data_IF_392155812451
#
_entry.id   IF_392155812451
#
_cell.length_a   1.000
_cell.length_b   1.000
_cell.length_c   1.000
_cell.angle_alpha   90.00
_cell.angle_beta   90.00
_cell.angle_gamma   90.00
#
_symmetry.space_group_name_H-M   'P 1'
#
loop_
_entity.id
_entity.type
_entity.pdbx_description
1 polymer ?
#
# COMPACT_ATOMS: atom_id res chain seq x y z
N UNK A 1 -22.47 3.81 -1.43
CA UNK A 1 -22.22 2.62 -2.01
C UNK A 1 -21.17 2.29 -1.47
N UNK A 2 -20.89 1.43 0.38
CA UNK A 2 -19.65 1.70 0.21
C UNK A 2 -19.15 0.06 -0.44
N UNK A 3 -17.90 0.26 -1.04
CA UNK A 3 -17.17 -0.89 -1.65
C UNK A 3 -16.28 -1.40 -0.56
N UNK A 4 -16.84 -2.78 -0.76
CA UNK A 4 -16.03 -3.70 0.45
C UNK A 4 -14.35 -4.32 -0.76
N UNK A 5 -13.24 -3.80 -0.20
CA UNK A 5 -12.11 -4.69 -0.53
C UNK A 5 -12.00 -3.48 -1.74
N UNK A 6 -12.41 -2.93 -2.11
CA UNK A 6 -12.68 -1.71 -3.23
C UNK A 6 -13.65 -2.59 -4.62
N UNK A 7 -14.38 -3.44 -4.29
CA UNK A 7 -15.03 -4.04 -4.96
C UNK A 7 -16.45 -4.05 -4.40
N UNK A 8 -17.55 -3.58 -4.90
CA UNK A 8 -18.44 -3.38 -5.40
C UNK A 8 -19.22 -4.49 -5.14
N UNK A 9 -20.89 -4.30 -4.77
CA UNK A 9 -21.53 -5.28 -4.39
C UNK A 9 -22.00 -6.38 -5.56
N UNK A 10 -21.96 -5.99 -6.63
CA UNK A 10 -21.90 -6.00 -8.50
C UNK A 10 -20.88 -7.49 -8.22
N UNK A 11 -19.87 -6.82 -8.48
CA UNK A 11 -18.43 -7.88 -8.63
C UNK A 11 -18.34 -8.67 -7.99
N UNK A 12 -18.53 -8.38 -6.12
CA UNK A 12 -18.69 -9.40 -5.38
C UNK A 12 -19.71 -10.29 -5.47
N UNK A 13 -20.73 -10.10 -6.18
CA UNK A 13 -21.71 -11.37 -6.69
C UNK A 13 -20.64 -12.27 -7.78
N UNK A 14 -20.46 -11.60 -8.96
CA UNK A 14 -19.69 -12.33 -9.76
C UNK A 14 -18.94 -13.21 -9.60
N UNK A 15 -18.23 -12.69 -8.47
CA UNK A 15 -16.90 -13.74 -7.94
C UNK A 15 -17.67 -14.57 -7.21
N UNK A 16 -18.42 -14.68 -6.72
CA UNK A 16 -19.41 -15.17 -6.19
C UNK A 16 -19.90 -16.61 -6.62
N UNK A 17 -20.60 -16.05 -8.15
CA UNK A 17 -21.01 -16.92 -9.07
C UNK A 17 -19.82 -17.56 -9.57
N UNK A 18 -18.91 -16.81 -9.80
CA UNK A 18 -17.51 -17.81 -10.33
C UNK A 18 -17.29 -18.75 -9.42
N UNK A 19 -16.88 -18.26 -8.47
CA UNK A 19 -15.93 -19.51 -7.13
C UNK A 19 -16.99 -20.81 -6.83
N UNK A 20 -18.61 -20.36 -6.71
CA UNK A 20 -19.61 -21.27 -6.52
C UNK A 20 -19.97 -22.46 -7.94
N UNK A 21 -19.21 -21.95 -9.08
CA UNK A 21 -19.65 -23.25 -10.27
C UNK A 21 -18.19 -23.58 -10.10
N UNK A 22 -16.81 -23.27 -9.69
CA UNK A 22 -15.81 -23.63 -9.71
C UNK A 22 -15.51 -24.83 -8.38
N UNK A 23 -16.05 -24.35 -7.66
CA UNK A 23 -16.10 -25.46 -6.20
C UNK A 23 -18.06 -26.11 -6.11
N UNK A 24 -18.22 -25.44 -6.98
CA UNK A 24 -19.76 -26.51 -7.37
C UNK A 24 -20.70 -25.66 -5.88
N UNK A 25 -21.86 -25.94 -5.97
CA UNK A 25 -22.83 -25.13 -5.16
C UNK A 25 -22.74 -26.51 -3.81
N UNK A 26 -23.15 -27.13 -4.10
CA UNK A 26 -23.25 -28.46 -3.13
C UNK A 26 -21.69 -28.12 -1.73
N UNK A 27 -20.71 -27.83 -2.18
CA UNK A 27 -19.37 -27.51 -1.21
C UNK A 27 -19.74 -25.54 -1.09
N UNK A 28 -20.35 -25.45 -1.34
CA UNK A 28 -20.48 -23.75 -0.43
C UNK A 28 -21.32 -23.50 0.57
N UNK A 29 -22.64 -24.52 0.36
CA UNK A 29 -23.33 -24.84 0.98
C UNK A 29 -22.99 -25.87 2.40
N UNK A 30 -21.80 -26.60 2.07
CA UNK A 30 -21.09 -27.25 3.32
C UNK A 30 -20.68 -26.60 4.29
N UNK A 31 -19.84 -25.57 3.19
CA UNK A 31 -18.58 -24.74 3.94
C UNK A 31 -19.22 -23.26 4.92
N UNK A 32 -20.81 -23.20 3.83
CA UNK A 32 -21.51 -21.92 4.82
C UNK A 32 -22.16 -22.51 6.19
N UNK A 33 -22.17 -24.14 6.04
CA UNK A 33 -23.11 -24.97 7.38
C UNK A 33 -22.25 -24.71 8.38
N UNK A 34 -20.75 -24.85 7.95
CA UNK A 34 -19.84 -24.80 9.03
C UNK A 34 -19.63 -23.58 9.71
N UNK A 35 -19.77 -22.78 8.53
CA UNK A 35 -19.01 -21.56 9.34
C UNK A 35 -20.35 -20.92 10.31
N UNK A 36 -21.44 -21.17 9.39
CA UNK A 36 -23.01 -20.89 10.44
C UNK A 36 -22.70 -21.35 11.79
N UNK A 37 -22.29 -22.82 11.93
CA UNK A 37 -22.24 -23.49 13.15
C UNK A 37 -21.27 -23.20 14.25
N UNK A 38 -20.06 -22.65 13.77
CA UNK A 38 -18.78 -21.92 14.01
C UNK A 38 -19.57 -20.79 14.55
N UNK A 39 -19.97 -20.15 13.64
CA UNK A 39 -20.45 -19.18 14.33
C UNK A 39 -21.60 -18.75 15.47
N UNK A 40 -22.71 -19.76 15.41
CA UNK A 40 -23.54 -19.94 16.20
C UNK A 40 -22.49 -20.05 17.50
N UNK A 41 -21.59 -21.49 17.75
CA UNK A 41 -21.53 -21.98 19.23
C UNK A 41 -20.66 -20.31 19.35
N UNK A 42 -19.43 -19.84 18.48
CA UNK A 42 -18.52 -18.51 19.27
C UNK A 42 -19.85 -17.44 20.01
N UNK A 43 -21.05 -17.25 19.21
CA UNK A 43 -22.23 -16.58 19.85
C UNK A 43 -22.44 -17.11 20.92
N UNK A 44 -23.00 -18.21 21.12
CA UNK A 44 -23.28 -18.94 22.36
C UNK A 44 -22.20 -18.69 23.30
N UNK A 45 -20.94 -19.02 23.09
CA UNK A 45 -20.19 -19.37 24.42
C UNK A 45 -19.83 -17.27 24.54
N UNK A 46 -20.28 -16.55 23.54
CA UNK A 46 -19.61 -15.34 23.68
C UNK A 46 -20.85 -14.56 24.42
N UNK A 47 -22.36 -15.04 24.45
CA UNK A 47 -23.22 -14.70 25.23
C UNK A 47 -22.82 -15.19 26.23
N UNK A 48 -22.92 -16.55 26.87
CA UNK A 48 -22.26 -16.61 28.09
C UNK A 48 -20.96 -15.91 28.69
N UNK A 49 -19.98 -15.83 28.33
CA UNK A 49 -18.68 -15.00 28.43
C UNK A 49 -19.32 -13.57 29.14
N UNK A 50 -20.13 -12.97 27.65
CA UNK A 50 -20.42 -11.59 28.39
C UNK A 50 -21.85 -11.28 29.13
N UNK A 51 -22.18 -12.54 29.37
CA UNK A 51 -22.79 -12.53 31.02
C UNK A 51 -22.47 -12.88 32.31
N UNK A 52 -21.46 -13.59 32.18
CA UNK A 52 -19.97 -13.45 33.30
C UNK A 52 -19.60 -12.42 33.29
N UNK A 53 -18.92 -11.98 32.14
CA UNK A 53 -18.35 -10.63 32.32
C UNK A 53 -19.30 -9.72 32.48
N UNK A 54 -20.52 -9.50 32.42
CA UNK A 54 -21.37 -8.74 32.70
C UNK A 54 -22.27 -8.90 33.87
N UNK A 55 -21.49 -10.43 34.79
CA UNK A 55 -22.04 -10.23 36.02
C UNK A 55 -20.74 -9.86 37.26
N UNK A 56 -20.02 -9.96 36.69
CA UNK A 56 -18.58 -9.29 37.24
C UNK A 56 -18.50 -7.98 36.59
N UNK A 57 -18.91 -7.10 35.77
CA UNK A 57 -18.65 -6.16 35.34
C UNK A 57 -19.52 -4.76 36.01
N UNK A 58 -20.81 -5.69 36.05
CA UNK A 58 -21.43 -5.06 36.85
C UNK A 58 -21.45 -4.87 38.50
N UNK A 59 -20.63 -5.87 38.90
CA UNK A 59 -19.88 -5.99 40.23
C UNK A 59 -18.47 -4.91 40.29
N UNK A 60 -18.20 -5.14 38.86
CA UNK A 60 -16.68 -4.23 38.79
C UNK A 60 -16.98 -2.60 38.26
N UNK A 61 -18.42 -2.11 37.71
CA UNK A 61 -18.95 -1.24 37.53
C UNK A 61 -19.59 -0.33 38.43
N UNK A 62 -19.97 -1.06 40.05
CA UNK A 62 -19.98 -0.62 41.39
C UNK A 62 -18.81 0.17 41.72
N UNK A 63 -17.56 -0.92 41.54
CA UNK A 63 -16.25 -0.59 42.34
C UNK A 63 -15.78 0.52 41.24
N UNK A 64 -15.95 0.87 39.66
CA UNK A 64 -15.23 1.92 39.18
C UNK A 64 -14.48 1.42 38.52
N UNK A 65 -13.63 0.27 38.58
CA UNK A 65 -11.57 -0.32 38.08
C UNK A 65 -11.86 0.35 36.67
N UNK A 66 -12.86 -0.15 36.11
CA UNK A 66 -12.60 0.14 34.20
C UNK A 66 -12.97 1.29 33.95
N UNK A 67 -14.02 2.25 34.50
CA UNK A 67 -13.90 3.63 34.06
C UNK A 67 -12.54 4.52 34.38
N UNK A 68 -12.00 3.74 35.62
CA UNK A 68 -10.54 4.21 36.45
C UNK A 68 -9.72 4.03 35.22
N UNK A 69 -9.71 2.55 34.74
CA UNK A 69 -8.52 2.44 33.65
C UNK A 69 -8.69 3.38 32.75
N UNK A 70 -9.73 3.37 31.96
CA UNK A 70 -10.03 4.18 30.69
C UNK A 70 -9.73 5.28 31.11
N UNK A 71 -9.94 6.08 32.32
CA UNK A 71 -9.51 7.36 32.58
C UNK A 71 -7.77 7.58 32.59
N UNK A 72 -7.16 6.63 33.65
CA UNK A 72 -5.55 6.46 33.26
C UNK A 72 -4.81 6.01 31.87
N UNK A 73 -5.56 5.37 31.13
CA UNK A 73 -5.19 5.33 29.56
C UNK A 73 -5.53 7.10 28.98
N UNK A 74 -6.48 7.80 29.09
CA UNK A 74 -6.80 8.95 28.75
C UNK A 74 -6.11 10.05 29.06
N UNK A 75 -5.76 10.21 30.37
CA UNK A 75 -4.75 11.12 30.88
C UNK A 75 -3.41 10.79 30.33
N UNK A 76 -2.89 9.25 30.30
CA UNK A 76 -1.59 8.61 29.85
C UNK A 76 -1.58 9.47 28.29
N UNK A 77 -2.97 9.25 27.71
CA UNK A 77 -2.24 9.85 26.22
C UNK A 77 -2.68 11.18 26.18
N UNK A 78 -2.99 12.25 27.04
CA UNK A 78 -2.99 13.66 27.47
C UNK A 78 -1.27 13.87 27.28
N UNK A 79 -1.05 13.56 28.60
CA UNK A 79 0.44 13.49 28.98
C UNK A 79 1.02 13.55 27.99
N UNK A 80 1.33 12.01 27.25
CA UNK A 80 1.58 12.06 25.86
C UNK A 80 1.72 12.97 25.04
N UNK A 81 0.50 13.61 24.89
CA UNK A 81 0.53 14.82 23.40
C UNK A 81 1.17 15.90 24.14
N UNK A 82 1.10 16.13 25.21
CA UNK A 82 1.27 17.33 26.21
C UNK A 82 2.99 17.09 25.97
N UNK A 83 3.67 15.80 26.37
CA UNK A 83 5.24 15.80 25.93
C UNK A 83 5.61 15.50 24.40
N UNK A 84 4.57 15.26 23.65
CA UNK A 84 5.04 15.56 21.95
C UNK A 84 4.99 16.74 21.51
N UNK A 85 4.19 17.66 22.18
CA UNK A 85 4.22 19.01 22.22
C UNK A 85 5.64 20.48 22.59
N UNK A 86 5.99 19.68 23.87
CA UNK A 86 7.06 20.26 24.54
C UNK A 86 8.28 19.45 23.31
N UNK A 87 8.52 18.27 23.00
CA UNK A 87 9.25 17.83 22.33
C UNK A 87 9.30 18.23 20.62
N UNK A 88 8.23 18.53 20.21
CA UNK A 88 8.33 19.61 19.41
C UNK A 88 8.75 20.88 19.29
N UNK A 89 8.47 21.28 20.61
CA UNK A 89 8.97 22.86 20.57
C UNK A 89 10.16 23.03 20.85
N UNK A 90 10.94 22.23 21.68
CA UNK A 90 12.27 22.27 22.43
C UNK A 90 13.34 21.39 20.78
N UNK A 91 12.43 21.00 20.23
CA UNK A 91 13.29 20.37 18.64
C UNK A 91 13.10 21.23 17.70
N UNK A 92 11.68 22.14 17.34
CA UNK A 92 11.31 22.94 16.24
C UNK A 92 12.58 24.23 16.23
N UNK A 93 13.71 23.77 17.48
CA UNK A 93 14.52 24.98 16.62
C UNK A 93 15.95 24.35 16.84
N UNK A 94 16.22 23.34 16.94
CA UNK A 94 17.39 22.45 16.30
C UNK A 94 17.05 22.06 14.74
N UNK A 95 16.14 21.65 14.60
CA UNK A 95 15.79 20.95 13.38
C UNK A 95 15.33 22.40 12.20
N UNK A 96 15.32 23.76 12.97
CA UNK A 96 14.82 25.00 11.89
C UNK A 96 15.90 25.52 11.87
N UNK A 97 17.06 25.34 12.85
CA UNK A 97 18.43 25.69 12.72
C UNK A 97 19.25 24.63 11.61
N UNK A 98 19.01 23.25 11.57
CA UNK A 98 19.61 22.49 11.57
C UNK A 98 19.40 22.26 9.73
N UNK A 99 17.75 22.82 9.68
CA UNK A 99 17.03 23.23 8.14
C UNK A 99 18.06 24.12 7.08
N UNK A 100 18.51 25.64 8.07
CA UNK A 100 19.07 26.73 7.46
C UNK A 100 20.30 26.25 7.46
N UNK A 101 21.20 25.54 8.02
CA UNK A 101 22.25 25.57 7.86
C UNK A 101 22.66 24.43 7.32
N UNK A 102 21.51 23.41 6.54
CA UNK A 102 21.92 22.21 5.44
C UNK A 102 21.33 23.39 4.09
N UNK A 103 20.31 24.14 4.48
CA UNK A 103 20.24 24.98 3.30
C UNK A 103 21.88 25.71 2.80
N UNK A 104 22.59 26.04 3.75
CA UNK A 104 24.11 27.03 3.79
C UNK A 104 24.94 26.19 3.08
N UNK A 105 24.84 25.19 3.69
CA UNK A 105 25.76 23.69 3.32
C UNK A 105 25.89 23.52 1.70
N UNK A 106 24.55 23.22 1.11
CA UNK A 106 23.80 22.92 -0.15
C UNK A 106 24.53 24.41 -1.28
N UNK A 107 24.64 25.51 -0.56
CA UNK A 107 24.64 26.66 -1.51
C UNK A 107 25.97 26.71 -1.39
N UNK A 108 26.92 26.44 -0.43
CA UNK A 108 28.24 26.38 -0.16
C UNK A 108 29.34 25.27 -1.35
N UNK A 109 28.14 24.30 -0.91
CA UNK A 109 28.89 23.00 -1.90
C UNK A 109 28.32 23.12 -3.34
N UNK A 110 27.25 24.25 -4.16
CA UNK A 110 27.10 23.99 -5.03
C UNK A 110 28.00 25.33 -5.83
N UNK A 111 28.73 26.28 -5.20
CA UNK A 111 29.70 26.93 -5.36
C UNK A 111 30.97 26.52 -5.41
N UNK A 112 31.32 25.25 -4.77
CA UNK A 112 32.98 25.08 -4.13
C UNK A 112 32.95 23.91 -5.06
N UNK A 113 32.17 22.94 -5.70
CA UNK A 113 32.56 21.81 -6.49
C UNK A 113 33.26 22.15 -7.80
N UNK A 114 34.48 22.76 -8.24
CA UNK A 114 34.77 22.89 -9.46
C UNK A 114 35.73 21.26 -9.77
N UNK A 115 34.72 20.41 -10.43
CA UNK A 115 36.14 19.33 -10.74
C UNK A 115 37.17 19.93 -11.68
N UNK A 116 38.43 19.60 -11.56
CA UNK A 116 38.90 19.73 -12.96
C UNK A 116 38.82 19.31 -14.09
N UNK A 117 38.52 19.48 -15.15
CA UNK A 117 38.14 19.67 -16.82
C UNK A 117 39.48 18.86 -17.27
N UNK A 118 39.47 17.73 -17.11
CA UNK A 118 40.28 16.96 -18.47
C UNK A 118 39.97 16.57 -19.24
N UNK A 119 40.61 17.56 -20.13
CA UNK A 119 39.88 17.79 -21.79
C UNK A 119 40.38 16.36 -22.35
N UNK A 120 39.71 15.38 -23.01
CA UNK A 120 39.97 14.49 -24.25
C UNK A 120 39.02 15.02 -25.24
N UNK A 121 38.92 15.91 -26.06
CA UNK A 121 38.44 16.01 -27.20
C UNK A 121 37.88 14.63 -27.90
N UNK A 122 36.99 14.40 -28.67
CA UNK A 122 36.66 13.72 -29.69
C UNK A 122 35.22 14.13 -29.93
N UNK A 123 34.82 14.37 -31.36
CA UNK A 123 33.99 15.14 -31.89
C UNK A 123 33.42 14.38 -32.13
N UNK A 124 31.62 14.95 -32.91
CA UNK A 124 31.36 14.27 -34.19
C UNK A 124 29.79 13.79 -33.16
N UNK A 125 28.83 14.50 -33.19
CA UNK A 125 27.76 15.03 -33.73
C UNK A 125 26.94 13.76 -34.89
N UNK A 126 25.54 13.55 -34.39
CA UNK A 126 24.32 14.32 -34.23
C UNK A 126 22.96 13.29 -33.91
N UNK A 127 22.27 14.41 -33.05
CA UNK A 127 21.43 15.16 -33.13
C UNK A 127 20.30 14.41 -34.34
N UNK A 128 19.44 14.53 -33.56
CA UNK A 128 18.00 14.05 -34.72
C UNK A 128 17.89 12.68 -34.79
N UNK A 129 16.99 11.82 -34.12
CA UNK A 129 15.90 11.18 -34.09
C UNK A 129 15.21 10.56 -33.45
N UNK A 130 14.52 12.02 -32.32
CA UNK A 130 13.60 12.00 -31.10
C UNK A 130 12.34 13.04 -32.28
N UNK A 131 12.12 12.74 -33.36
CA UNK A 131 11.04 13.19 -34.45
C UNK A 131 10.47 11.98 -35.29
N UNK A 132 10.16 11.82 -35.41
CA UNK A 132 9.15 10.71 -36.20
C UNK A 132 8.77 9.23 -35.22
N UNK A 133 7.59 8.75 -35.01
CA UNK A 133 6.31 8.98 -35.95
C UNK A 133 5.31 8.43 -35.09
N UNK A 134 4.20 8.94 -34.09
CA UNK A 134 2.88 8.70 -33.83
C UNK A 134 2.07 9.68 -34.49
N UNK A 135 1.37 9.43 -35.26
CA UNK A 135 0.61 9.81 -36.03
C UNK A 135 -0.34 8.78 -36.62
N UNK A 136 -1.44 8.30 -36.69
CA UNK A 136 -2.19 7.33 -37.21
C UNK A 136 -2.36 7.70 -38.51
N UNK A 137 -2.82 6.20 -39.17
CA UNK A 137 -4.00 5.99 -39.95
C UNK A 137 -3.71 6.15 -41.53
N UNK A 138 -3.77 4.42 -41.60
CA UNK A 138 -4.96 3.97 -43.09
C UNK A 138 -4.84 4.60 -44.08
N UNK A 139 -4.19 4.05 -45.34
CA UNK A 139 -5.53 3.18 -46.28
C UNK A 139 -4.64 2.65 -47.29
N UNK A 140 -5.44 1.86 -48.20
CA UNK A 140 -5.04 0.63 -49.21
C UNK A 140 -4.13 0.36 -49.60
N UNK A 141 -4.39 -0.90 -49.60
CA UNK A 141 -4.60 -2.12 -51.09
C UNK A 141 -3.26 -1.64 -52.07
N UNK A 142 -2.31 -2.90 -52.13
CA UNK A 142 -2.04 -3.91 -53.19
C UNK A 142 -0.72 -4.21 -53.40
N UNK A 143 -1.11 -5.43 -53.78
CA UNK A 143 -0.18 -6.38 -54.16
C UNK A 143 1.55 -6.31 -53.14
N UNK A 144 1.60 -7.64 -52.95
CA UNK A 144 3.14 -8.49 -53.57
C UNK A 144 4.53 -8.35 -52.81
N UNK A 145 4.82 -9.64 -52.50
CA UNK A 145 6.50 -10.08 -52.15
C UNK A 145 6.63 -9.86 -50.53
N UNK A 146 6.82 -10.53 -49.91
CA UNK A 146 8.33 -11.46 -49.97
C UNK A 146 9.63 -10.57 -48.96
N UNK A 147 9.57 -10.70 -47.99
CA UNK A 147 10.82 -11.28 -47.85
C UNK A 147 11.06 -11.18 -46.18
N UNK A 148 10.67 -12.61 -45.56
CA UNK A 148 11.33 -12.77 -44.35
C UNK A 148 12.95 -13.24 -44.50
N UNK A 149 13.60 -12.67 -43.62
CA UNK A 149 15.04 -13.13 -43.07
C UNK A 149 15.13 -13.21 -41.23
N UNK A 150 15.31 -14.92 -41.04
CA UNK A 150 15.79 -15.43 -40.40
C UNK A 150 15.95 -15.14 -39.00
N UNK A 151 15.00 -16.09 -38.13
CA UNK A 151 15.50 -16.76 -36.66
C UNK A 151 16.85 -16.74 -36.72
N UNK A 152 17.93 -16.41 -36.01
CA UNK A 152 18.89 -16.39 -35.41
C UNK A 152 18.60 -17.25 -33.91
N UNK A 153 18.75 -18.55 -33.95
CA UNK A 153 18.68 -19.77 -33.24
C UNK A 153 19.97 -19.77 -31.95
N UNK A 154 19.62 -19.14 -30.67
CA UNK A 154 20.56 -19.30 -29.87
C UNK A 154 20.22 -20.21 -28.70
N UNK A 155 20.26 -21.72 -28.67
CA UNK A 155 19.64 -22.76 -27.68
C UNK A 155 21.18 -23.49 -27.17
N UNK A 156 21.60 -23.32 -26.13
CA UNK A 156 22.13 -23.63 -25.31
C UNK A 156 23.92 -24.13 -25.15
N UNK A 157 24.77 -23.86 -24.21
CA UNK A 157 25.93 -24.10 -24.35
C UNK A 157 25.68 -24.30 -22.55
N UNK A 158 26.04 -25.80 -22.13
CA UNK A 158 26.67 -25.96 -20.87
C UNK A 158 27.87 -27.22 -20.75
N UNK A 159 28.62 -26.49 -20.07
CA UNK A 159 29.49 -27.04 -19.71
C UNK A 159 30.46 -26.63 -18.93
#
# INVERSE_FOLDING_TARGET
>A
MDSFFGIGIAELLVILFLAGIVMGPKRIRQVAFWLGKVTAKLQATSREFNRQLNAELSAIDEDGDIKEAWGEVQDLRKQLADLRSEIASVAAQPLAEGQKVMEEARDTVDNTIHLPNFGSENRISKENAVQSFTEQEQLDQNGGASVLPNLVEVEDDPE
#
